data_IF_797264631958
#
_entry.id   IF_797264631958
#
_cell.length_a   1.000
_cell.length_b   1.000
_cell.length_c   1.000
_cell.angle_alpha   90.00
_cell.angle_beta   90.00
_cell.angle_gamma   90.00
#
_symmetry.space_group_name_H-M   'P 1'
#
loop_
_entity.id
_entity.type
_entity.pdbx_description
1 polymer ?
#
# COMPACT_ATOMS: atom_id res chain seq x y z
N UNK A 1 18.91 0.81 6.85
CA UNK A 1 19.55 0.46 5.50
C UNK A 1 18.83 0.91 4.49
N UNK A 2 17.13 -0.15 4.55
CA UNK A 2 16.10 -0.07 3.63
C UNK A 2 15.85 1.05 2.95
N UNK A 3 15.27 1.89 4.34
CA UNK A 3 14.76 3.37 3.95
C UNK A 3 15.48 4.22 3.40
N UNK A 4 16.90 4.18 3.58
CA UNK A 4 17.96 4.65 2.79
C UNK A 4 17.88 4.04 1.38
N UNK A 5 18.00 2.92 0.93
CA UNK A 5 18.10 2.08 -0.22
C UNK A 5 16.63 2.72 -0.75
N UNK A 6 15.13 2.70 -0.27
CA UNK A 6 14.28 3.11 -0.57
C UNK A 6 14.26 4.44 -1.54
N UNK A 7 14.75 5.58 -0.67
CA UNK A 7 15.17 6.51 -0.99
C UNK A 7 15.72 6.99 -2.27
N UNK A 8 16.78 6.18 -2.55
CA UNK A 8 17.83 6.02 -3.76
C UNK A 8 17.14 5.15 -4.92
N UNK A 9 15.93 4.76 -4.66
CA UNK A 9 15.44 3.75 -5.87
C UNK A 9 16.80 2.40 -5.94
N UNK A 10 17.45 2.03 -4.94
CA UNK A 10 18.06 0.96 -5.04
C UNK A 10 17.44 -0.27 -4.68
N UNK A 11 16.29 -0.67 -5.32
CA UNK A 11 15.67 -1.90 -5.01
C UNK A 11 16.44 -3.32 -4.69
N UNK A 12 17.47 -3.81 -5.10
CA UNK A 12 18.36 -4.57 -4.92
C UNK A 12 18.89 -4.48 -3.46
N UNK A 13 19.73 -3.76 -3.40
CA UNK A 13 20.22 -3.24 -1.73
C UNK A 13 18.27 -3.15 -0.60
N UNK A 14 17.57 -2.59 -0.99
CA UNK A 14 16.15 -2.39 0.26
C UNK A 14 15.91 -3.98 0.04
N UNK A 15 15.40 -4.87 -1.14
CA UNK A 15 15.20 -6.59 -1.05
C UNK A 15 16.09 -6.79 0.12
N UNK A 16 17.89 -7.17 -0.53
CA UNK A 16 18.72 -7.50 0.57
C UNK A 16 18.44 -7.59 2.08
N UNK A 17 18.69 -6.12 2.21
CA UNK A 17 18.17 -5.97 3.38
C UNK A 17 17.06 -5.91 4.48
N UNK A 18 15.85 -6.38 3.44
CA UNK A 18 14.81 -7.02 4.16
C UNK A 18 14.57 -8.48 4.37
N UNK A 19 15.77 -8.85 3.72
CA UNK A 19 15.21 -10.74 3.63
C UNK A 19 15.26 -11.49 4.90
N UNK A 20 16.09 -11.28 5.68
CA UNK A 20 16.04 -12.09 6.61
C UNK A 20 14.60 -12.16 7.80
N UNK A 21 13.98 -10.59 7.40
CA UNK A 21 12.61 -10.25 8.00
C UNK A 21 11.21 -11.36 6.47
N UNK A 22 11.37 -10.78 5.79
CA UNK A 22 10.78 -11.63 4.23
C UNK A 22 10.84 -13.05 4.45
N UNK A 23 11.75 -13.77 5.10
CA UNK A 23 12.29 -15.10 4.87
C UNK A 23 12.11 -15.54 6.47
N UNK A 24 11.44 -14.79 7.05
CA UNK A 24 10.68 -14.97 8.69
C UNK A 24 12.14 -15.78 9.18
N UNK A 25 13.39 -15.40 9.24
CA UNK A 25 14.32 -16.00 10.01
C UNK A 25 14.41 -15.14 11.23
N UNK A 26 13.90 -13.74 11.13
CA UNK A 26 14.00 -12.99 12.65
C UNK A 26 12.66 -12.93 12.80
N UNK A 27 12.51 -13.06 13.66
CA UNK A 27 10.96 -13.22 14.31
C UNK A 27 11.04 -12.57 15.68
N UNK A 28 10.56 -11.15 15.67
CA UNK A 28 10.84 -10.37 16.86
C UNK A 28 9.46 -9.48 16.86
N UNK A 29 8.92 -9.48 18.48
CA UNK A 29 7.56 -9.10 18.82
C UNK A 29 7.27 -7.47 18.34
N UNK A 30 8.04 -6.57 17.49
CA UNK A 30 8.14 -5.05 17.73
C UNK A 30 7.98 -4.89 16.04
N UNK A 31 8.76 -5.19 15.11
CA UNK A 31 8.87 -4.63 13.34
C UNK A 31 8.97 -5.16 12.53
N UNK A 32 8.11 -6.80 12.82
CA UNK A 32 8.34 -7.54 11.00
C UNK A 32 7.35 -7.03 10.14
N UNK A 33 6.36 -6.01 10.55
CA UNK A 33 5.03 -5.36 9.49
C UNK A 33 6.29 -4.54 9.11
N UNK A 34 7.11 -3.58 9.82
CA UNK A 34 6.98 -2.16 8.99
C UNK A 34 8.22 -2.36 7.97
N UNK A 35 9.56 -3.61 8.04
CA UNK A 35 10.38 -4.23 7.38
C UNK A 35 9.72 -4.52 6.09
N UNK A 36 8.45 -5.00 6.39
CA UNK A 36 7.38 -5.53 5.21
C UNK A 36 7.27 -4.70 4.74
N UNK A 37 6.71 -3.61 5.42
CA UNK A 37 5.67 -2.31 4.87
C UNK A 37 6.62 -1.63 3.69
N UNK A 38 7.88 -1.30 4.03
CA UNK A 38 8.93 -0.52 3.55
C UNK A 38 9.51 -1.67 1.79
N UNK A 39 9.61 -2.84 2.19
CA UNK A 39 10.00 -3.88 0.82
C UNK A 39 8.31 -3.96 0.42
N UNK A 40 7.33 -3.37 0.17
CA UNK A 40 6.70 -3.59 -0.84
C UNK A 40 7.05 -3.24 -2.11
N UNK A 41 7.22 -2.15 -2.28
CA UNK A 41 7.36 -0.96 -3.51
C UNK A 41 8.94 -1.64 -3.89
N UNK A 42 9.89 -1.92 -3.20
CA UNK A 42 10.98 -2.68 -4.26
C UNK A 42 10.70 -4.40 -4.73
N UNK A 43 10.01 -5.01 -3.90
CA UNK A 43 10.00 -6.34 -4.57
C UNK A 43 8.65 -6.26 -5.62
N UNK A 44 7.81 -5.26 -5.66
CA UNK A 44 7.15 -5.07 -6.90
C UNK A 44 8.07 -4.89 -8.03
N UNK A 45 8.48 -3.47 -7.63
CA UNK A 45 9.86 -3.09 -9.19
C UNK A 45 10.48 -4.00 -9.67
N UNK A 46 10.76 -4.87 -8.47
CA UNK A 46 11.70 -6.08 -9.43
C UNK A 46 11.27 -7.33 -9.78
N UNK A 47 9.55 -6.77 -10.11
CA UNK A 47 8.61 -8.05 -10.48
C UNK A 47 8.53 -8.96 -9.77
N UNK A 48 8.73 -9.36 -8.14
CA UNK A 48 8.53 -9.96 -7.31
C UNK A 48 7.06 -9.98 -6.70
N UNK A 49 5.51 -10.50 -7.67
CA UNK A 49 4.69 -9.35 -7.46
C UNK A 49 4.15 -10.13 -6.35
N UNK A 50 4.49 -11.47 -6.25
CA UNK A 50 4.10 -12.48 -5.14
C UNK A 50 4.18 -12.27 -3.80
N UNK A 51 5.75 -12.10 -3.86
CA UNK A 51 6.12 -12.02 -2.45
C UNK A 51 6.01 -10.55 -2.34
N UNK A 52 5.91 -10.01 -2.86
CA UNK A 52 4.98 -8.08 -2.55
C UNK A 52 3.96 -8.55 -2.28
N UNK A 53 2.87 -9.08 -2.51
CA UNK A 53 1.20 -9.32 -2.09
C UNK A 53 1.35 -10.13 -0.63
N UNK A 54 2.13 -11.43 -0.81
CA UNK A 54 2.65 -12.20 0.51
C UNK A 54 3.17 -11.12 1.76
N UNK A 55 3.85 -10.41 1.65
CA UNK A 55 4.08 -8.95 2.48
C UNK A 55 3.30 -7.91 2.95
N UNK A 56 2.17 -7.75 1.63
CA UNK A 56 1.18 -6.80 1.82
C UNK A 56 0.20 -7.72 3.45
N UNK A 57 -0.08 -8.49 2.54
CA UNK A 57 -1.33 -9.17 3.44
C UNK A 57 -0.95 -9.53 4.73
N UNK A 58 0.20 -10.16 4.52
CA UNK A 58 0.83 -10.34 6.05
C UNK A 58 1.07 -9.38 7.35
N UNK A 59 1.37 -7.99 6.69
CA UNK A 59 1.89 -7.06 7.38
C UNK A 59 0.50 -6.43 7.67
N UNK A 60 0.28 -6.18 6.69
CA UNK A 60 -1.31 -5.57 6.94
C UNK A 60 -2.25 -5.84 7.97
N UNK A 61 -2.50 -7.34 8.19
CA UNK A 61 -2.79 -8.14 9.35
C UNK A 61 -2.82 -7.46 10.71
N UNK A 62 -1.11 -7.43 10.64
CA UNK A 62 -0.76 -6.79 12.20
C UNK A 62 -0.45 -5.19 12.16
N UNK A 63 -0.33 -4.47 11.12
CA UNK A 63 -0.30 -3.42 11.18
C UNK A 63 -1.62 -2.29 11.57
N UNK A 64 -2.69 -3.35 11.23
CA UNK A 64 -4.37 -2.55 11.86
C UNK A 64 -4.21 -2.18 12.84
N UNK A 65 -3.64 -2.84 13.46
CA UNK A 65 -3.59 -3.11 15.47
C UNK A 65 -2.27 -1.94 15.65
N UNK A 66 -1.24 -1.47 14.78
CA UNK A 66 -0.21 -0.66 15.75
C UNK A 66 -0.86 0.44 15.88
N UNK A 67 -0.41 0.97 16.61
CA UNK A 67 -0.16 2.63 17.33
C UNK A 67 0.05 3.90 16.14
N UNK A 68 1.10 3.08 15.25
CA UNK A 68 1.53 4.50 13.46
C UNK A 68 1.27 3.77 12.66
N UNK A 69 -0.32 2.94 12.54
CA UNK A 69 -0.58 2.46 11.30
C UNK A 69 -0.27 3.60 10.44
N UNK A 70 -0.82 4.52 10.55
CA UNK A 70 -0.45 5.33 9.61
C UNK A 70 0.40 6.03 7.98
N UNK A 71 1.32 5.73 9.00
CA UNK A 71 2.77 6.02 8.43
C UNK A 71 2.96 4.81 7.29
N UNK A 72 2.75 3.44 7.99
CA UNK A 72 2.59 2.30 7.30
C UNK A 72 1.52 2.19 5.86
N UNK A 73 0.69 2.61 6.34
CA UNK A 73 -0.41 2.49 5.78
C UNK A 73 0.06 3.39 4.16
N UNK A 74 0.39 4.53 4.27
CA UNK A 74 0.73 4.87 2.90
C UNK A 74 1.32 4.10 1.93
N UNK A 75 2.28 3.11 2.45
CA UNK A 75 3.16 2.53 1.35
C UNK A 75 2.36 1.40 1.34
N UNK A 76 1.49 1.22 1.84
CA UNK A 76 0.33 -0.28 1.10
C UNK A 76 -0.74 0.47 0.07
N UNK A 77 -1.30 1.43 0.34
CA UNK A 77 -1.92 2.40 -0.86
C UNK A 77 -0.90 2.84 -2.03
N UNK A 78 0.27 3.08 -1.63
CA UNK A 78 1.09 3.38 -2.98
C UNK A 78 1.03 1.82 -3.60
N UNK A 79 1.70 0.56 -3.27
CA UNK A 79 1.51 -0.73 -3.52
C UNK A 79 0.71 -1.14 -4.04
N UNK A 80 -0.81 -0.60 -3.44
CA UNK A 80 -1.87 -1.10 -3.86
C UNK A 80 -1.71 -0.45 -5.47
N UNK A 81 -2.00 0.75 -5.48
CA UNK A 81 -2.01 1.66 -6.54
C UNK A 81 -1.39 1.11 -7.88
N UNK A 82 -0.31 1.04 -7.61
CA UNK A 82 1.22 0.64 -8.56
C UNK A 82 1.48 -0.89 -8.93
N UNK A 83 0.36 -1.70 -8.04
CA UNK A 83 0.48 -2.59 -8.28
C UNK A 83 -0.78 -3.12 -9.06
N UNK A 84 -1.98 -2.24 -9.97
CA UNK A 84 -3.25 -2.43 -10.34
C UNK A 84 -4.05 -3.09 -9.75
N UNK A 85 -4.22 -3.08 -8.57
CA UNK A 85 -5.21 -2.91 -7.65
C UNK A 85 -5.20 -1.88 -6.75
N UNK A 86 -5.67 -1.11 -7.63
CA UNK A 86 -6.27 0.55 -6.88
C UNK A 86 -7.72 0.63 -6.79
N UNK A 87 -8.57 -0.47 -7.22
CA UNK A 87 -10.07 -1.12 -6.33
C UNK A 87 -9.67 -1.14 -4.67
N UNK A 88 -8.60 -2.04 -5.07
CA UNK A 88 -8.78 -2.26 -3.66
C UNK A 88 -8.15 -1.21 -2.42
N UNK A 89 -7.61 -0.51 -2.86
CA UNK A 89 -6.48 0.54 -2.39
C UNK A 89 -7.72 1.44 -1.82
N UNK A 90 -8.64 1.40 -2.83
CA UNK A 90 -9.49 2.75 -2.24
C UNK A 90 -11.03 2.02 -1.28
N UNK A 91 -10.86 0.83 -1.43
CA UNK A 91 -11.77 0.07 0.07
C UNK A 91 -10.25 0.34 0.97
N UNK A 92 -9.16 0.28 1.24
CA UNK A 92 -8.66 0.09 1.78
C UNK A 92 -8.32 1.66 2.95
N UNK A 93 -8.41 2.75 1.73
CA UNK A 93 -8.33 3.94 1.66
C UNK A 93 -9.61 4.74 2.53
N UNK A 94 -10.80 3.72 2.40
CA UNK A 94 -12.13 4.50 3.06
C UNK A 94 -12.18 3.80 4.52
N UNK A 95 -11.27 3.43 4.55
CA UNK A 95 -11.50 2.69 6.00
C UNK A 95 -10.51 3.33 6.77
N UNK A 96 -9.88 4.18 6.18
CA UNK A 96 -8.50 5.27 7.41
C UNK A 96 -9.08 6.73 7.13
N UNK A 97 -9.08 6.97 6.14
CA UNK A 97 -8.68 8.43 5.63
C UNK A 97 -9.99 9.34 6.68
N UNK A 98 -10.77 8.75 7.11
CA UNK A 98 -11.35 9.67 8.10
C UNK A 98 -10.97 9.62 9.84
N UNK A 99 -9.64 8.81 9.82
CA UNK A 99 -9.10 8.93 11.12
C UNK A 99 -7.66 9.28 10.59
N UNK A 100 -7.56 10.34 9.53
CA UNK A 100 -6.26 11.57 8.89
C UNK A 100 -5.49 11.99 10.46
N UNK A 101 -6.63 12.90 11.03
CA UNK A 101 -6.45 13.70 12.34
C UNK A 101 -5.76 12.98 13.47
N UNK A 102 -5.86 11.31 13.42
CA UNK A 102 -5.04 10.54 14.41
C UNK A 102 -3.55 10.11 14.14
N UNK A 103 -3.13 10.55 13.07
CA UNK A 103 -1.63 10.62 12.23
C UNK A 103 -0.46 11.35 13.48
N UNK A 104 0.09 10.79 14.27
CA UNK A 104 0.87 11.25 15.17
C UNK A 104 2.13 11.68 14.97
N UNK A 105 1.90 12.27 13.25
CA UNK A 105 3.64 13.48 12.57
C UNK A 105 2.69 13.75 11.75
N UNK A 106 3.16 14.98 11.01
CA UNK A 106 3.19 15.13 9.90
C UNK A 106 3.58 14.74 8.48
N UNK A 107 4.67 14.00 9.26
CA UNK A 107 5.00 13.01 8.05
C UNK A 107 4.00 11.82 8.08
N UNK A 108 3.70 11.07 9.01
CA UNK A 108 3.26 9.91 9.13
C UNK A 108 1.31 10.11 7.91
N UNK A 109 0.97 11.54 8.08
CA UNK A 109 -0.09 12.10 7.45
C UNK A 109 0.19 12.64 5.95
N UNK A 110 1.39 12.47 5.54
CA UNK A 110 2.21 13.03 4.52
C UNK A 110 2.21 11.60 3.73
N UNK A 111 3.09 10.79 4.54
CA UNK A 111 2.93 9.27 3.89
C UNK A 111 1.45 8.71 3.36
N UNK A 112 0.33 9.24 4.30
CA UNK A 112 -0.80 8.47 4.06
C UNK A 112 -1.56 9.55 3.34
N UNK A 113 -1.58 10.66 2.72
CA UNK A 113 -2.07 11.37 1.70
C UNK A 113 -1.41 11.02 0.42
N UNK A 114 -0.10 10.92 0.46
CA UNK A 114 0.88 10.51 -1.03
C UNK A 114 0.51 9.26 -1.25
N UNK A 115 0.32 7.82 -0.90
CA UNK A 115 -0.22 6.84 -1.37
C UNK A 115 -1.75 7.42 -1.77
N UNK A 116 -2.70 7.56 -0.57
CA UNK A 116 -3.92 7.88 -0.88
C UNK A 116 -4.18 8.75 -2.67
N UNK A 117 -3.42 9.83 -2.83
CA UNK A 117 -3.02 10.59 -4.14
C UNK A 117 -3.10 9.65 -5.20
N UNK A 118 -2.31 8.60 -5.26
CA UNK A 118 -1.94 7.40 -6.37
C UNK A 118 -2.90 6.65 -6.03
N UNK A 119 -3.48 6.08 -5.31
CA UNK A 119 -4.92 5.49 -5.42
C UNK A 119 -6.13 5.86 -5.98
N UNK A 120 -6.63 6.95 -5.80
CA UNK A 120 -7.31 8.07 -6.26
C UNK A 120 -7.01 8.52 -7.92
N UNK A 121 -5.45 8.82 -8.25
CA UNK A 121 -5.78 8.88 -9.59
C UNK A 121 -5.41 7.55 -10.17
N UNK A 122 -5.30 6.30 -9.98
CA UNK A 122 -5.72 5.26 -10.39
C UNK A 122 -6.91 4.71 -10.87
N UNK A 123 -7.77 5.46 -9.53
CA UNK A 123 -9.16 4.91 -9.70
C UNK A 123 -10.02 5.78 -10.21
N UNK A 124 -9.50 7.43 -10.85
CA UNK A 124 -10.02 7.71 -12.12
C UNK A 124 -9.30 7.98 -13.29
N UNK A 125 -7.82 7.36 -13.84
CA UNK A 125 -7.58 6.37 -14.96
C UNK A 125 -8.78 5.25 -15.43
N UNK A 126 -9.25 4.34 -14.03
CA UNK A 126 -10.34 3.70 -14.33
C UNK A 126 -12.01 3.82 -14.54
N UNK A 127 -11.71 5.36 -14.33
CA UNK A 127 -13.22 5.69 -15.22
C UNK A 127 -13.88 6.21 -14.00
N UNK A 128 -13.43 6.18 -12.50
CA UNK A 128 -14.04 6.47 -11.75
C UNK A 128 -14.20 7.75 -10.65
N UNK A 129 -13.02 8.70 -11.47
CA UNK A 129 -12.80 10.01 -10.83
C UNK A 129 -14.90 10.35 -10.33
N UNK A 130 -15.67 10.72 -10.89
CA UNK A 130 -16.67 10.98 -10.60
C UNK A 130 -17.45 10.21 -9.54
N UNK A 131 -17.12 9.04 -9.16
CA UNK A 131 -17.43 8.45 -8.04
C UNK A 131 -17.56 9.30 -6.94
N UNK A 132 -18.63 8.98 -5.44
CA UNK A 132 -17.95 9.70 -4.29
C UNK A 132 -17.26 9.50 -3.37
N UNK A 133 -16.43 9.86 -2.74
CA UNK A 133 -16.16 9.60 -1.45
C UNK A 133 -16.91 9.44 -0.27
N UNK A 134 -17.02 8.13 0.32
CA UNK A 134 -17.89 7.87 0.98
C UNK A 134 -17.54 8.26 2.13
N UNK A 135 -16.80 8.71 2.98
CA UNK A 135 -16.26 9.44 3.97
C UNK A 135 -15.22 10.61 3.69
N UNK A 136 -15.80 11.56 4.60
CA UNK A 136 -14.81 13.11 4.61
C UNK A 136 -13.55 13.35 5.31
N UNK A 137 -12.53 13.25 4.52
CA UNK A 137 -11.25 13.53 5.72
C UNK A 137 -11.19 14.90 6.32
N UNK A 138 -11.05 14.41 7.98
CA UNK A 138 -11.20 15.54 8.75
C UNK A 138 -10.03 16.89 8.59
N UNK A 139 -10.56 18.18 8.69
CA UNK A 139 -9.10 19.13 7.82
C UNK A 139 -7.99 18.89 9.32
N UNK A 140 -7.64 17.94 9.62
CA UNK A 140 -6.72 17.96 10.97
C UNK A 140 -6.40 18.73 12.07
N UNK A 141 -5.71 17.74 12.85
CA UNK A 141 -5.75 18.65 13.90
C UNK A 141 -4.96 20.21 13.81
N UNK A 142 -4.88 21.13 14.96
CA UNK A 142 -4.56 22.41 14.94
C UNK A 142 -3.06 22.14 14.20
N UNK A 143 -2.10 21.38 14.24
CA UNK A 143 -0.91 21.10 13.65
C UNK A 143 -0.56 21.04 12.28
N UNK A 144 -1.36 20.35 11.89
CA UNK A 144 -1.64 20.27 10.23
C UNK A 144 -2.96 20.51 9.30
N UNK A 145 -3.45 22.00 9.51
CA UNK A 145 -4.65 22.30 9.12
C UNK A 145 -4.62 21.57 7.50
N UNK A 146 -5.53 21.44 6.81
CA UNK A 146 -6.03 20.23 5.46
C UNK A 146 -6.62 21.01 4.84
N UNK A 147 -7.41 20.89 3.49
CA UNK A 147 -8.43 21.35 2.82
C UNK A 147 -9.65 20.45 3.43
N UNK A 148 -11.12 21.33 3.48
CA UNK A 148 -12.30 20.49 3.71
C UNK A 148 -12.52 19.50 2.42
N UNK A 149 -12.87 18.47 2.97
CA UNK A 149 -13.33 17.10 1.96
C UNK A 149 -13.94 16.32 2.56
N UNK A 150 -15.09 17.08 2.05
CA UNK A 150 -16.55 16.17 2.98
C UNK A 150 -17.17 14.56 1.92
N UNK A 151 -17.78 14.29 2.96
CA UNK A 151 -18.39 12.87 2.14
C UNK A 151 -18.91 13.65 0.78
N UNK A 152 -19.27 12.15 0.06
CA UNK A 152 -19.94 12.73 -1.20
C UNK A 152 -19.16 13.65 -2.39
N UNK A 153 -17.80 14.26 -2.20
CA UNK A 153 -17.03 14.94 -3.02
C UNK A 153 -16.61 13.83 -4.15
N UNK A 154 -16.72 14.14 -5.16
CA UNK A 154 -15.53 13.28 -6.28
C UNK A 154 -14.23 12.95 -5.99
N UNK A 155 -14.05 11.47 -6.30
CA UNK A 155 -12.58 11.01 -6.11
C UNK A 155 -11.38 11.86 -6.62
N UNK A 156 -11.83 12.21 -7.79
CA UNK A 156 -11.28 13.37 -9.05
C UNK A 156 -10.93 14.90 -8.06
N UNK A 157 -12.00 15.34 -7.41
CA UNK A 157 -11.79 16.74 -6.50
C UNK A 157 -10.88 16.42 -5.38
N UNK A 158 -11.47 15.15 -4.48
CA UNK A 158 -10.39 15.16 -3.33
C UNK A 158 -8.77 14.80 -3.38
N UNK A 159 -8.90 14.06 -4.64
CA UNK A 159 -7.41 13.52 -5.05
C UNK A 159 -6.46 15.02 -5.06
N UNK A 160 -7.34 16.10 -5.99
CA UNK A 160 -6.40 17.44 -6.29
C UNK A 160 -6.18 18.02 -5.15
N UNK A 161 -7.26 17.91 -3.86
CA UNK A 161 -7.30 18.56 -2.65
C UNK A 161 -6.16 18.33 -1.62
N UNK A 162 -5.82 16.80 -1.71
CA UNK A 162 -5.21 15.67 -0.96
C UNK A 162 -3.49 16.19 -1.49
N UNK A 163 -3.28 16.06 -3.19
CA UNK A 163 -2.49 16.53 -3.60
C UNK A 163 -1.43 18.12 -3.02
N UNK A 164 -2.40 19.04 -3.52
CA UNK A 164 -2.17 20.37 -2.72
C UNK A 164 -1.41 20.17 -1.18
N UNK A 165 -2.39 19.59 -0.58
CA UNK A 165 -2.35 19.69 0.96
C UNK A 165 -1.04 18.99 1.41
N UNK A 166 -0.91 17.21 0.70
CA UNK A 166 0.35 16.52 0.73
C UNK A 166 1.76 17.72 0.39
N UNK A 167 2.09 18.55 -0.94
CA UNK A 167 2.70 19.39 -1.00
C UNK A 167 2.94 20.35 -0.18
N UNK A 168 1.69 20.85 0.43
CA UNK A 168 1.99 22.13 1.16
C UNK A 168 2.77 21.72 2.80
N UNK A 169 2.37 20.45 3.28
CA UNK A 169 3.12 19.58 3.92
C UNK A 169 4.42 19.14 3.94
N UNK A 170 5.16 18.86 2.45
CA UNK A 170 6.11 19.25 2.38
C UNK A 170 7.24 19.96 2.29
N UNK A 171 6.45 21.02 1.60
CA UNK A 171 6.90 22.24 1.64
C UNK A 171 7.20 23.38 3.09
N UNK A 172 6.73 22.66 3.90
CA UNK A 172 6.80 23.16 5.37
C UNK A 172 8.16 22.47 5.78
N UNK A 173 8.46 20.92 5.57
CA UNK A 173 9.28 20.31 6.15
C UNK A 173 10.96 21.15 5.23
N UNK A 174 10.68 21.40 3.87
CA UNK A 174 11.81 21.72 3.30
C UNK A 174 11.93 22.84 3.90
N UNK A 175 11.37 23.97 4.20
CA UNK A 175 11.58 25.17 4.78
C UNK A 175 12.61 25.26 6.03
N UNK A 176 11.56 24.18 6.94
CA UNK A 176 12.67 24.03 8.32
C UNK A 176 13.91 23.06 7.49
N UNK A 177 14.27 22.67 7.20
CA UNK A 177 15.37 22.33 6.77
C UNK A 177 16.10 22.82 5.93
N UNK A 178 16.14 23.91 5.15
CA UNK A 178 16.94 24.51 3.95
C UNK A 178 17.08 24.38 3.11
N UNK A 179 16.07 23.27 2.71
CA UNK A 179 16.65 22.57 1.23
C UNK A 179 15.45 21.69 0.68
N UNK A 180 15.10 21.06 -0.59
CA UNK A 180 14.30 20.60 -1.05
C UNK A 180 14.23 19.28 -1.12
N UNK A 181 14.63 18.72 -0.31
CA UNK A 181 14.88 17.26 -0.52
C UNK A 181 13.31 16.60 -0.20
N UNK A 182 12.60 17.27 0.77
CA UNK A 182 11.09 16.85 0.69
C UNK A 182 10.71 16.76 -0.21
N UNK A 183 10.34 17.50 -0.81
CA UNK A 183 9.30 17.76 -2.10
C UNK A 183 9.84 17.45 -3.27
N UNK A 184 11.16 17.08 -3.46
CA UNK A 184 11.84 16.51 -4.23
C UNK A 184 11.63 15.00 -4.43
N UNK A 185 11.35 14.42 -3.29
CA UNK A 185 11.08 13.11 -3.01
C UNK A 185 9.61 12.70 -3.21
N UNK A 186 9.10 13.60 -2.72
CA UNK A 186 7.48 13.44 -2.89
C UNK A 186 6.90 13.38 -4.56
N UNK A 187 7.58 14.65 -4.74
CA UNK A 187 7.10 14.44 -6.27
C UNK A 187 7.61 13.49 -7.28
N UNK A 188 9.03 12.89 -7.07
CA UNK A 188 9.21 11.49 -7.62
C UNK A 188 8.41 10.35 -7.24
N UNK A 189 7.83 10.33 -5.97
CA UNK A 189 6.77 9.19 -5.53
C UNK A 189 5.31 9.56 -6.37
N UNK A 190 5.07 10.73 -6.42
CA UNK A 190 3.86 10.86 -7.15
C UNK A 190 3.98 11.25 -8.33
N UNK A 191 4.71 10.89 -9.21
CA UNK A 191 5.03 10.44 -10.90
C UNK A 191 5.03 9.30 -11.16
N UNK A 192 4.86 8.28 -10.09
CA UNK A 192 5.58 7.10 -10.52
C UNK A 192 4.33 6.69 -11.31
N UNK A 193 4.78 5.41 -12.03
CA UNK A 193 3.67 4.91 -13.24
C UNK A 193 3.06 3.29 -12.71
N UNK A 194 2.41 3.22 -12.66
CA UNK A 194 1.68 1.52 -12.01
C UNK A 194 2.88 0.35 -13.01
N UNK A 195 3.93 -0.29 -12.30
CA UNK A 195 4.62 -1.00 -12.80
C UNK A 195 3.92 -2.89 -13.11
N UNK A 196 2.52 -2.49 -13.46
CA UNK A 196 1.54 -3.79 -13.35
C UNK A 196 0.08 -3.39 -13.83
N UNK A 197 -0.31 -3.29 -15.47
CA UNK A 197 -1.55 -2.72 -15.23
C UNK A 197 -2.74 -3.88 -14.81
N UNK A 198 -4.35 -2.86 -14.34
CA UNK A 198 -5.14 -3.81 -14.07
C UNK A 198 -5.87 -5.30 -15.09
N UNK A 199 -5.54 -4.72 -15.63
CA UNK A 199 -5.78 -6.22 -16.64
C UNK A 199 -4.80 -7.28 -16.84
N UNK A 200 -3.51 -7.06 -16.34
CA UNK A 200 -2.84 -8.45 -15.79
C UNK A 200 -3.10 -8.78 -14.59
N UNK A 201 -3.36 -8.40 -13.66
CA UNK A 201 -3.84 -8.25 -12.46
C UNK A 201 -5.15 -9.41 -12.21
N UNK A 202 -6.29 -9.00 -13.45
CA UNK A 202 -7.47 -9.65 -13.55
C UNK A 202 -6.68 -11.29 -13.95
N UNK A 203 -6.33 -11.02 -15.25
CA UNK A 203 -5.59 -12.14 -15.85
C UNK A 203 -5.03 -13.56 -14.90
N UNK A 204 -4.14 -13.39 -14.26
CA UNK A 204 -3.53 -13.62 -13.25
C UNK A 204 -4.53 -14.87 -12.47
N UNK A 205 -5.36 -13.79 -11.75
CA UNK A 205 -6.29 -14.46 -11.23
C UNK A 205 -7.12 -15.57 -11.66
N UNK A 206 -7.40 -15.28 -12.92
CA UNK A 206 -8.21 -15.94 -14.12
C UNK A 206 -7.76 -17.53 -14.32
N UNK A 207 -6.42 -17.60 -14.08
CA UNK A 207 -5.59 -18.56 -14.38
C UNK A 207 -5.35 -19.40 -12.90
N UNK A 208 -5.48 -18.79 -12.19
CA UNK A 208 -5.01 -19.07 -10.58
C UNK A 208 -6.01 -20.06 -9.78
N UNK A 209 -7.36 -19.72 -10.25
CA UNK A 209 -8.63 -20.22 -10.27
C UNK A 209 -8.74 -21.45 -10.89
N UNK A 210 -8.19 -22.20 -12.22
CA UNK A 210 -7.78 -23.11 -12.73
C UNK A 210 -7.68 -24.48 -11.98
N UNK A 211 -8.34 -24.95 -11.08
CA UNK A 211 -7.70 -26.18 -10.42
C UNK A 211 -8.12 -27.60 -11.15
N UNK A 212 -6.95 -28.11 -11.95
CA UNK A 212 -7.28 -29.06 -12.61
C UNK A 212 -8.30 -30.21 -12.08
N UNK A 213 -9.44 -30.66 -12.81
CA UNK A 213 -10.25 -31.41 -12.01
C UNK A 213 -9.85 -33.14 -11.75
N UNK A 214 -9.46 -33.56 -10.66
CA UNK A 214 -8.87 -34.46 -10.19
C UNK A 214 -9.56 -35.61 -10.56
N UNK A 215 -9.40 -36.03 -12.20
CA UNK A 215 -10.01 -37.42 -12.33
C UNK A 215 -9.07 -38.52 -11.81
N UNK A 216 -9.48 -38.64 -10.22
CA UNK A 216 -8.88 -39.98 -9.33
C UNK A 216 -10.04 -41.14 -9.12
N UNK A 217 -9.61 -41.84 -10.26
CA UNK A 217 -10.46 -43.46 -9.66
C UNK A 217 -9.73 -44.06 -8.42
N UNK A 218 -10.65 -43.79 -7.74
CA UNK A 218 -10.04 -44.23 -6.35
C UNK A 218 -10.05 -46.11 -6.22
N UNK A 219 -8.57 -46.31 -5.70
CA UNK A 219 -8.62 -47.86 -5.76
C UNK A 219 -9.30 -48.81 -5.17
N UNK A 220 -9.68 -49.84 -5.06
CA UNK A 220 -10.66 -50.95 -4.39
C UNK A 220 -10.33 -50.75 -3.05
N UNK A 221 -11.08 -50.61 -2.04
CA UNK A 221 -10.95 -51.09 -0.15
C UNK A 221 -10.69 -52.02 -0.64
N UNK A 222 -9.34 -53.14 -0.40
CA UNK A 222 -9.02 -54.57 0.24
C UNK A 222 -9.41 -54.89 1.59
N UNK A 223 -10.61 -55.77 1.61
CA UNK A 223 -11.18 -56.29 2.92
C UNK A 223 -10.31 -57.18 3.59
N UNK A 224 -9.81 -56.84 4.90
CA UNK A 224 -9.16 -57.40 5.68
C UNK A 224 -9.84 -58.56 6.23
N UNK A 225 -9.89 -59.66 5.57
CA UNK A 225 -10.10 -60.84 6.29
C UNK A 225 -9.99 -61.03 7.64
N UNK A 226 -10.61 -60.97 8.55
CA UNK A 226 -10.18 -61.84 10.40
C UNK A 226 -9.31 -63.17 10.33
N UNK A 227 -8.50 -63.11 10.89
CA UNK A 227 -8.13 -64.50 11.28
C UNK A 227 -8.34 -65.00 13.07
N UNK A 228 -8.75 -65.95 13.02
CA UNK A 228 -8.99 -66.69 14.40
C UNK A 228 -7.30 -66.73 15.01
#
# INVERSE_FOLDING_TARGET
EIEWANIHEDWETSVTAAAPVLDRRVDGDDQPYAVQSEALLPLLALGHSQAAWDAHVYSYRRLRFAPNVMSYLGKHLEYLALSGRAARGLRLMRGYVGRADEAQSARALMDLLAGAVLVLRESENDGRGEEPLDAGIPSASTWCPGPDIGPGMPLRTARELMEDWVRQIAARYDARNGNTAVSTRLEVGLARQPFVSAGEVVGRHARAGAVPARTGEMPPVRSRRSRE
#
